data_IF_906910754458
#
_entry.id   IF_906910754458
#
_cell.length_a   1.000
_cell.length_b   1.000
_cell.length_c   1.000
_cell.angle_alpha   90.00
_cell.angle_beta   90.00
_cell.angle_gamma   90.00
#
_symmetry.space_group_name_H-M   'P 1'
#
loop_
_entity.id
_entity.type
_entity.pdbx_description
1 polymer ?
#
# COMPACT_ATOMS: atom_id res chain seq x y z
N UNK A 1 -8.20 -14.15 -35.88
CA UNK A 1 -8.49 -12.70 -35.03
C UNK A 1 -7.07 -12.94 -34.47
N UNK A 2 -6.29 -11.92 -34.11
CA UNK A 2 -4.94 -11.82 -33.50
C UNK A 2 -4.96 -12.01 -32.22
N UNK A 3 -4.94 -12.98 -31.63
CA UNK A 3 -5.21 -12.97 -30.12
C UNK A 3 -3.58 -12.07 -29.78
N UNK A 4 -3.67 -10.93 -28.99
CA UNK A 4 -2.76 -10.06 -28.48
C UNK A 4 -3.56 -10.24 -26.96
N UNK A 5 -3.19 -11.45 -26.57
CA UNK A 5 -3.38 -11.42 -25.12
C UNK A 5 -1.90 -10.91 -24.32
N UNK A 6 -2.21 -9.51 -23.87
CA UNK A 6 -1.03 -8.92 -23.05
C UNK A 6 -0.84 -9.60 -21.73
N UNK A 7 0.10 -10.29 -22.31
CA UNK A 7 0.89 -11.16 -20.62
C UNK A 7 0.68 -10.01 -19.44
N UNK A 8 -0.47 -9.86 -18.76
CA UNK A 8 -0.39 -9.55 -17.85
C UNK A 8 0.94 -10.69 -16.79
N UNK A 9 2.18 -9.42 -17.04
CA UNK A 9 3.61 -10.18 -15.97
C UNK A 9 3.71 -9.35 -15.03
N UNK A 10 4.16 -9.74 -13.88
CA UNK A 10 4.69 -9.18 -12.76
C UNK A 10 6.24 -9.26 -13.03
N UNK A 11 6.86 -8.52 -13.37
CA UNK A 11 8.35 -8.37 -13.22
C UNK A 11 8.81 -7.83 -11.80
N UNK A 12 9.50 -8.86 -11.37
CA UNK A 12 11.03 -8.42 -9.87
C UNK A 12 12.30 -8.47 -10.89
N UNK A 13 12.96 -7.10 -10.75
CA UNK A 13 14.25 -7.18 -10.86
C UNK A 13 15.11 -7.99 -9.88
N UNK A 14 16.03 -8.77 -10.95
CA UNK A 14 16.85 -9.81 -9.66
C UNK A 14 17.52 -8.51 -8.78
N UNK A 15 17.97 -7.29 -9.04
CA UNK A 15 18.40 -6.14 -7.87
C UNK A 15 17.10 -6.24 -6.75
N UNK A 16 16.31 -6.61 -6.90
CA UNK A 16 15.20 -6.37 -5.78
C UNK A 16 15.29 -7.29 -4.69
N UNK A 17 16.59 -8.67 -4.92
CA UNK A 17 16.79 -9.22 -3.99
C UNK A 17 17.63 -9.21 -3.36
N UNK A 18 17.90 -8.34 -3.06
CA UNK A 18 19.14 -7.54 -2.24
C UNK A 18 18.83 -6.38 -1.64
N UNK A 19 19.70 -5.87 -0.15
CA UNK A 19 19.33 -5.11 0.95
C UNK A 19 19.71 -4.00 0.15
N UNK A 20 18.80 -2.77 -0.12
CA UNK A 20 17.63 -2.86 1.48
C UNK A 20 16.40 -3.35 0.85
N UNK A 21 16.08 -3.98 -0.53
CA UNK A 21 14.71 -4.54 -0.74
C UNK A 21 14.47 -5.82 -0.13
N UNK A 22 15.43 -7.07 0.32
CA UNK A 22 15.01 -8.04 0.63
C UNK A 22 16.23 -8.07 1.58
N UNK A 23 16.09 -8.73 2.35
CA UNK A 23 16.63 -9.32 3.27
C UNK A 23 16.63 -10.86 3.65
N UNK A 24 17.63 -11.54 3.70
CA UNK A 24 17.40 -12.96 4.17
C UNK A 24 17.94 -13.28 5.42
N UNK A 25 17.39 -14.67 6.36
CA UNK A 25 18.16 -14.88 7.50
C UNK A 25 16.65 -14.68 8.71
N UNK A 26 16.68 -16.36 9.10
CA UNK A 26 15.91 -16.39 10.27
C UNK A 26 15.97 -15.41 11.26
N UNK A 27 16.72 -13.99 11.65
CA UNK A 27 16.49 -12.92 12.30
C UNK A 27 15.83 -11.86 11.54
N UNK A 28 15.54 -11.87 10.57
CA UNK A 28 15.13 -10.83 9.63
C UNK A 28 13.77 -10.68 10.11
N UNK A 29 12.85 -9.38 10.90
CA UNK A 29 11.37 -8.99 11.09
C UNK A 29 10.76 -9.21 9.92
N UNK A 30 9.82 -9.88 9.74
CA UNK A 30 9.01 -9.98 8.65
C UNK A 30 8.43 -8.38 7.88
N UNK A 31 8.06 -7.82 8.62
CA UNK A 31 7.78 -6.14 8.74
C UNK A 31 9.00 -5.68 7.57
N UNK A 32 10.22 -6.23 7.65
CA UNK A 32 11.19 -5.28 6.28
C UNK A 32 10.82 -5.32 5.56
N UNK A 33 10.70 -7.08 4.59
CA UNK A 33 10.38 -7.63 3.57
C UNK A 33 9.09 -7.07 3.02
N UNK A 34 7.86 -7.85 3.82
CA UNK A 34 6.49 -7.15 3.58
C UNK A 34 6.35 -5.29 3.51
N UNK A 35 6.81 -4.57 4.06
CA UNK A 35 7.11 -3.06 3.58
C UNK A 35 7.40 -2.93 2.49
N UNK A 36 9.20 -3.63 1.98
CA UNK A 36 9.59 -3.10 0.79
C UNK A 36 8.83 -4.03 -0.54
N UNK A 37 9.84 -5.51 -0.62
CA UNK A 37 9.33 -6.19 -2.00
C UNK A 37 8.04 -6.43 -1.78
N UNK A 38 7.37 -6.63 -1.13
CA UNK A 38 5.97 -7.28 -0.47
C UNK A 38 4.74 -6.13 -1.19
N UNK A 39 5.43 -4.83 -0.78
CA UNK A 39 4.52 -3.14 -1.11
C UNK A 39 4.52 -3.60 -2.55
N UNK A 40 5.96 -3.66 -2.86
CA UNK A 40 6.13 -3.26 -5.02
C UNK A 40 5.19 -4.68 -5.74
N UNK A 41 5.61 -5.79 -5.22
CA UNK A 41 5.14 -6.80 -6.05
C UNK A 41 3.51 -6.15 -6.15
N UNK A 42 2.67 -6.15 -4.40
CA UNK A 42 1.93 -5.83 -4.56
C UNK A 42 0.85 -4.52 -4.88
N UNK A 43 2.07 -3.47 -5.69
CA UNK A 43 1.43 -2.79 -6.57
C UNK A 43 1.32 -2.72 -7.83
N UNK A 44 2.43 -3.50 -8.35
CA UNK A 44 1.99 -4.40 -9.59
C UNK A 44 0.91 -4.92 -10.21
N UNK A 45 0.63 -5.56 -8.57
CA UNK A 45 -0.97 -6.34 -8.58
C UNK A 45 -1.72 -5.59 -9.19
N UNK A 46 -2.18 -4.24 -7.89
CA UNK A 46 -2.72 -3.41 -8.50
C UNK A 46 -2.87 -3.19 -9.82
N UNK A 47 -1.67 -2.31 -10.28
CA UNK A 47 -1.70 -2.09 -11.64
C UNK A 47 -2.17 -2.82 -12.52
N UNK A 48 -2.27 -4.39 -12.59
CA UNK A 48 -2.57 -5.18 -13.54
C UNK A 48 -4.27 -5.47 -12.92
N UNK A 49 -4.72 -4.67 -12.24
CA UNK A 49 -5.79 -4.88 -11.91
C UNK A 49 -6.76 -3.74 -13.06
N UNK A 50 -6.94 -4.20 -14.24
CA UNK A 50 -7.51 -3.15 -15.40
C UNK A 50 -8.99 -2.99 -14.92
N UNK A 51 -9.42 -1.94 -13.85
CA UNK A 51 -10.75 -1.88 -13.36
C UNK A 51 -11.70 -1.64 -14.40
N UNK A 52 -11.40 -1.46 -15.97
CA UNK A 52 -12.29 -1.06 -16.69
C UNK A 52 -12.76 -2.65 -17.75
N UNK A 53 -12.27 -4.16 -16.99
CA UNK A 53 -12.29 -5.13 -17.24
C UNK A 53 -12.80 -5.77 -16.47
N UNK A 54 -12.82 -5.23 -15.06
CA UNK A 54 -13.21 -5.96 -13.99
C UNK A 54 -14.94 -6.11 -13.97
N UNK A 55 -16.26 -6.79 -14.30
CA UNK A 55 -17.66 -6.57 -14.27
C UNK A 55 -17.28 -6.48 -12.46
N UNK A 56 -17.46 -5.29 -12.20
CA UNK A 56 -17.79 -4.59 -10.70
C UNK A 56 -19.32 -4.82 -10.40
N UNK A 57 -19.66 -5.14 -9.74
CA UNK A 57 -21.11 -4.50 -8.79
C UNK A 57 -21.33 -3.09 -8.63
N UNK A 58 -22.54 -2.63 -8.90
CA UNK A 58 -22.76 -1.35 -8.72
C UNK A 58 -22.47 -0.57 -7.01
N UNK A 59 -22.29 -1.60 -6.25
CA UNK A 59 -21.71 -1.26 -4.78
C UNK A 59 -20.37 -1.46 -5.03
N UNK A 60 -19.64 -2.18 -5.69
CA UNK A 60 -18.01 -2.14 -6.00
C UNK A 60 -17.16 -0.87 -6.64
N UNK A 61 -18.13 -0.64 -7.64
CA UNK A 61 -17.99 0.56 -8.52
C UNK A 61 -17.99 1.75 -7.57
N UNK A 62 -19.13 2.02 -6.63
CA UNK A 62 -19.05 3.39 -5.92
C UNK A 62 -18.20 2.87 -4.63
N UNK A 63 -17.73 2.00 -4.45
CA UNK A 63 -16.90 2.00 -2.74
C UNK A 63 -15.62 2.15 -3.75
N UNK A 64 -15.01 2.17 -5.15
CA UNK A 64 -14.46 2.44 -5.86
C UNK A 64 -14.07 3.80 -5.90
N UNK A 65 -15.14 4.80 -6.68
CA UNK A 65 -15.02 5.76 -6.99
C UNK A 65 -14.98 6.63 -5.61
N UNK A 66 -15.86 6.84 -4.48
CA UNK A 66 -15.37 6.75 -3.02
C UNK A 66 -14.18 6.59 -2.43
N UNK A 67 -13.28 5.94 -2.48
CA UNK A 67 -12.03 5.52 -2.23
C UNK A 67 -11.27 5.87 -3.20
N UNK A 68 -11.61 6.33 -4.30
CA UNK A 68 -10.40 8.01 -4.91
C UNK A 68 -10.57 8.84 -4.72
N UNK A 69 -12.22 9.54 -4.62
CA UNK A 69 -12.32 10.40 -3.90
C UNK A 69 -11.94 10.74 -2.67
N UNK A 70 -11.50 10.03 -1.68
CA UNK A 70 -11.38 10.29 -0.40
C UNK A 70 -9.32 10.45 -0.43
N UNK A 71 -9.09 9.67 -1.41
CA UNK A 71 -7.59 9.58 -1.38
C UNK A 71 -7.19 10.88 -2.06
N UNK A 72 -7.67 11.04 -3.07
CA UNK A 72 -7.81 12.50 -3.84
C UNK A 72 -7.51 13.99 -2.11
N UNK A 73 -8.70 13.77 -2.13
CA UNK A 73 -8.93 14.79 -0.70
C UNK A 73 -7.51 14.46 0.05
N UNK A 74 -7.13 13.06 0.81
CA UNK A 74 -5.89 13.46 1.50
C UNK A 74 -5.03 14.01 0.59
N UNK A 75 -4.77 13.57 -0.40
CA UNK A 75 -3.69 14.90 -1.07
C UNK A 75 -3.59 16.27 -1.08
N UNK A 76 -4.93 16.48 -1.60
CA UNK A 76 -5.21 18.00 -1.21
C UNK A 76 -5.06 18.47 0.24
N UNK A 77 -5.64 18.24 1.07
CA UNK A 77 -5.19 18.45 2.23
C UNK A 77 -4.11 18.82 2.92
N UNK A 78 -2.92 17.63 1.98
CA UNK A 78 -1.51 17.67 2.62
C UNK A 78 -0.72 18.94 1.61
N UNK A 79 -1.33 19.41 0.73
CA UNK A 79 -0.98 20.61 0.28
C UNK A 79 -0.17 19.86 -1.07
N UNK A 80 -0.11 18.32 -1.81
CA UNK A 80 0.72 18.02 -2.62
C UNK A 80 0.05 18.17 -3.52
N UNK A 81 0.80 18.50 -5.13
CA UNK A 81 0.83 18.67 -6.45
C UNK A 81 0.68 17.48 -6.68
N UNK A 82 -0.68 17.39 -7.81
CA UNK A 82 -0.48 15.94 -8.35
C UNK A 82 0.69 16.56 -9.57
N UNK A 83 1.46 15.26 -10.32
CA UNK A 83 2.33 15.50 -11.01
C UNK A 83 2.40 14.28 -12.22
N UNK A 84 2.77 14.05 -13.21
CA UNK A 84 2.65 13.27 -14.60
C UNK A 84 2.77 11.97 -14.31
N UNK A 85 3.91 11.98 -12.95
CA UNK A 85 4.27 10.59 -12.76
C UNK A 85 3.75 9.83 -11.52
N UNK A 86 3.14 10.80 -10.96
CA UNK A 86 2.12 10.51 -9.66
C UNK A 86 0.99 11.10 -9.67
N UNK A 87 -0.35 10.29 -10.38
CA UNK A 87 -1.61 10.75 -10.72
C UNK A 87 -2.57 10.00 -9.76
N UNK A 88 -3.59 9.86 -9.82
CA UNK A 88 -4.90 9.01 -9.19
C UNK A 88 -4.64 7.57 -9.46
N UNK A 89 -4.18 7.31 -10.14
CA UNK A 89 -4.13 5.47 -10.33
C UNK A 89 -2.61 5.07 -9.73
N UNK A 90 -1.87 5.67 -9.93
CA UNK A 90 -0.90 5.66 -9.01
C UNK A 90 -0.46 5.82 -7.50
N UNK A 91 -1.59 6.86 -7.05
CA UNK A 91 -1.79 6.84 -5.07
C UNK A 91 -2.61 5.63 -5.43
N UNK A 92 -3.55 5.31 -5.77
CA UNK A 92 -4.52 4.12 -6.20
C UNK A 92 -3.79 2.98 -5.50
N UNK A 93 -2.93 2.50 -6.59
CA UNK A 93 -2.03 1.76 -6.52
C UNK A 93 -0.76 1.46 -5.35
N UNK A 94 -0.65 2.39 -5.04
CA UNK A 94 0.36 2.40 -3.96
C UNK A 94 -0.68 2.62 -2.51
N UNK A 95 -1.89 2.75 -2.33
CA UNK A 95 -2.88 2.97 -1.40
C UNK A 95 -3.05 1.45 -0.85
N UNK A 96 -3.72 0.87 -2.06
CA UNK A 96 -3.81 -0.77 -1.93
C UNK A 96 -2.98 -1.70 -2.11
N UNK A 97 -1.62 -1.14 -2.73
CA UNK A 97 -0.43 -2.09 -2.07
C UNK A 97 0.23 -2.26 -1.09
N UNK A 98 -0.30 -1.34 -0.27
CA UNK A 98 -0.15 -0.81 1.28
C UNK A 98 -0.83 -1.69 1.95
N UNK A 99 -2.05 -1.77 1.45
CA UNK A 99 -3.39 -1.95 2.70
C UNK A 99 -3.01 -4.24 2.34
N UNK A 100 -2.91 -4.27 1.21
CA UNK A 100 -3.01 -5.70 0.73
C UNK A 100 -1.68 -6.25 1.64
N UNK A 101 -0.40 -5.79 1.58
CA UNK A 101 0.75 -6.15 2.12
C UNK A 101 0.47 -6.43 3.69
N UNK A 102 0.13 -5.02 4.60
CA UNK A 102 -0.41 -4.89 5.83
C UNK A 102 -1.22 -5.87 6.19
N UNK A 103 -2.62 -6.01 5.58
CA UNK A 103 -3.27 -7.67 5.87
C UNK A 103 -2.89 -8.68 5.64
N UNK A 104 -1.82 -8.98 4.67
CA UNK A 104 -1.00 -10.33 4.58
C UNK A 104 -0.10 -10.29 6.09
N UNK A 105 0.99 -9.59 6.41
CA UNK A 105 1.88 -9.39 7.32
C UNK A 105 0.43 -9.10 8.66
N UNK A 106 -0.33 -8.86 8.95
CA UNK A 106 -1.11 -8.78 10.37
C UNK A 106 -1.70 -10.61 10.57
N UNK A 107 -2.17 -11.56 9.23
CA UNK A 107 -2.21 -12.15 9.38
C UNK A 107 -1.55 -13.02 9.13
N UNK A 108 0.03 -13.04 8.95
CA UNK A 108 1.09 -13.89 9.28
C UNK A 108 1.59 -13.75 10.59
N UNK A 109 1.56 -12.58 11.20
CA UNK A 109 1.86 -12.39 12.32
C UNK A 109 0.94 -13.31 13.30
N UNK A 110 -0.60 -12.94 13.32
CA UNK A 110 -1.55 -13.37 14.35
C UNK A 110 -1.33 -14.91 14.04
N UNK A 111 -0.41 -15.34 12.58
CA UNK A 111 -0.78 -17.37 12.69
C UNK A 111 0.20 -17.93 13.10
N UNK A 112 1.36 -17.31 12.98
CA UNK A 112 2.06 -17.66 13.65
C UNK A 112 2.46 -17.62 15.25
N UNK A 113 1.76 -16.77 15.91
CA UNK A 113 1.95 -16.42 17.05
C UNK A 113 3.05 -15.19 17.11
N UNK A 114 3.14 -14.63 18.51
CA UNK A 114 4.11 -14.19 19.27
C UNK A 114 5.45 -15.25 19.64
N UNK A 115 5.39 -16.17 19.84
CA UNK A 115 6.25 -17.10 19.26
C UNK A 115 7.55 -17.03 18.41
N UNK A 116 6.85 -16.70 17.33
CA UNK A 116 7.90 -16.57 16.27
C UNK A 116 8.47 -15.14 16.31
N UNK A 117 7.78 -14.07 16.27
CA UNK A 117 8.06 -12.92 16.55
C UNK A 117 8.20 -12.33 17.98
N UNK A 118 9.55 -12.13 18.18
CA UNK A 118 9.71 -11.42 19.29
C UNK A 118 8.79 -9.66 19.58
N UNK A 119 8.21 -9.36 18.41
CA UNK A 119 7.87 -8.08 18.98
C UNK A 119 5.70 -8.22 18.88
N UNK A 120 5.50 -8.21 19.28
CA UNK A 120 4.24 -7.84 19.45
C UNK A 120 3.74 -6.90 17.86
N UNK A 121 2.25 -7.65 17.52
CA UNK A 121 1.88 -6.80 16.54
C UNK A 121 1.85 -5.49 16.21
N UNK A 122 1.81 -4.78 17.40
CA UNK A 122 1.67 -3.15 17.54
C UNK A 122 3.74 -3.18 16.75
N UNK A 123 4.70 -3.12 17.47
CA UNK A 123 5.64 -3.05 17.11
C UNK A 123 5.90 -3.60 15.65
N UNK A 124 5.71 -4.54 14.82
CA UNK A 124 5.70 -5.06 13.87
C UNK A 124 5.01 -4.10 13.39
N UNK A 125 3.64 -3.60 13.47
CA UNK A 125 2.86 -2.55 12.47
C UNK A 125 3.61 -1.37 12.53
N UNK A 126 4.07 -0.75 13.53
CA UNK A 126 5.15 0.51 13.69
C UNK A 126 6.15 1.05 12.27
N UNK A 127 6.80 -0.74 12.77
CA UNK A 127 8.29 0.02 11.70
C UNK A 127 7.89 -1.08 10.13
N UNK A 128 6.70 -1.17 9.99
CA UNK A 128 6.09 -1.90 8.97
C UNK A 128 5.57 -0.71 8.27
N UNK A 129 4.99 0.31 8.22
CA UNK A 129 4.32 1.90 8.15
C UNK A 129 5.70 2.71 8.33
N UNK A 130 6.74 2.70 8.74
CA UNK A 130 8.32 3.47 9.10
C UNK A 130 8.53 3.32 7.38
N UNK A 131 8.79 1.70 7.45
CA UNK A 131 10.03 0.92 6.16
C UNK A 131 9.50 0.97 4.87
N UNK A 132 7.82 1.04 4.85
CA UNK A 132 6.84 1.29 3.73
C UNK A 132 7.36 3.31 3.31
N UNK A 133 7.52 4.20 4.54
CA UNK A 133 7.69 5.74 4.13
C UNK A 133 9.44 5.44 3.52
N UNK A 134 10.35 4.57 4.29
CA UNK A 134 11.45 4.84 3.77
C UNK A 134 11.78 4.41 2.29
N UNK A 135 10.84 3.36 1.28
CA UNK A 135 10.59 2.85 0.63
C UNK A 135 10.48 4.12 -0.57
N UNK A 136 9.57 5.15 -0.25
CA UNK A 136 9.63 6.58 -0.98
C UNK A 136 10.45 6.98 -1.06
N UNK A 137 11.79 6.81 -0.04
CA UNK A 137 12.85 8.47 -0.38
C UNK A 137 13.38 7.90 -1.30
N UNK A 138 13.95 8.82 -2.75
CA UNK A 138 14.58 8.88 -3.46
C UNK A 138 15.93 9.74 -3.58
N UNK A 139 16.61 9.20 -2.76
CA UNK A 139 18.04 10.43 -2.36
C UNK A 139 18.45 11.70 -2.62
N UNK A 140 17.34 12.45 -2.55
CA UNK A 140 17.28 13.93 -2.14
C UNK A 140 17.46 14.25 -1.05
N UNK A 141 17.89 15.23 -1.05
CA UNK A 141 18.19 16.28 0.67
C UNK A 141 16.95 17.08 0.63
N UNK A 142 16.11 17.35 -0.25
CA UNK A 142 14.70 17.69 -0.62
C UNK A 142 13.49 16.52 -1.16
N UNK A 143 12.57 16.54 -0.11
CA UNK A 143 11.54 15.16 -0.36
C UNK A 143 10.75 15.91 -1.32
N UNK A 144 10.56 15.75 -2.58
CA UNK A 144 10.01 15.80 -3.61
C UNK A 144 8.25 15.17 -2.77
N UNK A 145 7.33 16.33 -3.93
CA UNK A 145 6.09 15.94 -3.75
C UNK A 145 5.28 14.48 -4.01
N UNK A 146 6.33 14.45 -5.02
CA UNK A 146 5.82 12.76 -5.61
C UNK A 146 6.43 11.64 -4.66
N UNK A 147 7.70 12.11 -3.42
CA UNK A 147 7.78 11.09 -2.51
C UNK A 147 6.56 11.05 -1.21
N UNK A 148 6.61 11.98 -0.90
CA UNK A 148 5.53 12.73 -0.07
C UNK A 148 4.21 12.13 -0.21
N UNK A 149 3.82 12.12 -1.04
CA UNK A 149 2.52 11.71 -1.69
C UNK A 149 2.64 9.70 -1.55
N UNK A 150 3.32 9.39 -2.11
CA UNK A 150 4.00 7.65 -1.81
C UNK A 150 3.78 7.69 -0.58
N UNK A 151 4.55 8.01 0.33
CA UNK A 151 4.16 7.60 2.19
C UNK A 151 3.09 8.45 2.93
N UNK A 152 2.60 9.52 2.42
CA UNK A 152 1.67 9.98 3.01
C UNK A 152 0.16 9.44 2.98
N UNK A 153 0.04 9.33 1.56
CA UNK A 153 -1.19 9.51 0.79
C UNK A 153 -2.04 8.18 1.60
N UNK A 154 -0.90 6.89 1.23
CA UNK A 154 -1.24 5.26 1.65
C UNK A 154 -1.68 5.32 3.21
N UNK A 155 -0.52 6.05 3.67
CA UNK A 155 -0.68 5.65 5.30
C UNK A 155 -1.56 6.13 5.57
N UNK A 156 -2.15 7.19 5.69
CA UNK A 156 -3.25 7.95 6.30
C UNK A 156 -4.38 7.35 5.80
N UNK A 157 -4.47 6.82 4.42
CA UNK A 157 -5.39 6.25 4.17
C UNK A 157 -5.82 5.46 4.78
N UNK A 158 -4.67 4.02 5.58
CA UNK A 158 -4.89 3.06 6.35
C UNK A 158 -5.56 3.33 7.55
N UNK A 159 -6.90 2.26 8.10
CA UNK A 159 -6.80 2.42 8.89
C UNK A 159 -5.96 2.25 10.38
N UNK A 160 -4.93 1.13 10.19
CA UNK A 160 -3.98 0.96 11.58
C UNK A 160 -2.94 1.91 11.88
N UNK A 161 -2.60 2.88 10.87
CA UNK A 161 -2.39 4.37 11.25
C UNK A 161 -2.94 4.81 12.56
N UNK A 162 -3.66 5.47 12.21
CA UNK A 162 -4.59 5.85 13.38
C UNK A 162 -4.76 5.26 14.70
N UNK A 163 -4.95 3.61 14.96
CA UNK A 163 -4.77 2.99 15.95
C UNK A 163 -3.44 3.19 16.30
N UNK A 164 -2.67 2.75 15.73
CA UNK A 164 -1.14 2.82 16.69
C UNK A 164 -0.35 3.79 16.53
N UNK A 165 -0.57 5.27 16.11
CA UNK A 165 0.11 6.34 16.32
C UNK A 165 -0.92 6.91 17.23
N UNK A 166 -1.88 6.90 17.68
CA UNK A 166 -2.99 7.01 18.36
C UNK A 166 -3.17 8.45 18.47
N UNK A 167 -3.44 8.68 16.90
CA UNK A 167 -4.14 10.08 16.21
C UNK A 167 -5.29 9.90 16.57
N UNK A 168 -5.81 11.37 16.93
CA UNK A 168 -7.26 11.57 17.29
C UNK A 168 -8.03 11.61 15.78
N UNK A 169 -9.07 10.65 15.37
CA UNK A 169 -9.37 10.57 14.10
C UNK A 169 -10.10 11.69 13.56
N UNK A 170 -10.73 12.72 14.88
CA UNK A 170 -11.12 14.49 14.88
C UNK A 170 -10.35 15.43 14.39
N UNK A 171 -10.29 15.41 13.08
CA UNK A 171 -10.11 16.93 12.60
C UNK A 171 -9.43 16.79 10.64
N UNK A 172 -8.96 16.17 10.39
CA UNK A 172 -8.30 16.24 9.01
C UNK A 172 -9.03 15.21 8.22
N UNK A 173 -9.16 14.04 7.99
CA UNK A 173 -9.77 13.06 7.02
C UNK A 173 -10.03 11.54 7.14
N UNK A 174 -11.35 10.68 7.45
CA UNK A 174 -11.34 9.51 7.90
C UNK A 174 -10.56 8.44 6.83
N UNK A 175 -9.86 7.61 7.58
CA UNK A 175 -9.58 6.04 6.61
C UNK A 175 -10.32 6.09 5.41
N UNK A 176 -9.74 5.92 4.35
CA UNK A 176 -10.29 5.45 3.07
C UNK A 176 -10.20 4.08 2.75
N UNK A 177 -9.60 3.06 3.76
CA UNK A 177 -9.16 1.61 3.21
C UNK A 177 -9.65 0.66 3.91
N UNK A 178 -11.58 0.94 4.47
CA UNK A 178 -11.58 0.34 5.49
C UNK A 178 -12.42 -1.09 4.87
N UNK A 179 -12.62 -1.65 3.16
CA UNK A 179 -12.97 -2.45 2.87
C UNK A 179 -11.40 -3.07 2.17
N UNK A 180 -11.43 -4.37 2.12
CA UNK A 180 -10.55 -5.02 1.39
C UNK A 180 -10.81 -4.65 -0.85
N UNK A 181 -10.08 -4.95 -1.69
CA UNK A 181 -10.40 -4.86 -2.80
C UNK A 181 -11.03 -5.74 -3.27
N UNK A 182 -11.10 -6.75 -2.98
CA UNK A 182 -11.53 -7.99 -3.37
C UNK A 182 -12.91 -8.26 -2.77
N UNK A 183 -13.56 -7.71 -2.17
CA UNK A 183 -14.69 -7.50 -1.06
C UNK A 183 -15.59 -6.00 -2.49
N UNK A 184 -14.70 -5.94 -3.51
CA UNK A 184 -15.99 -5.00 -4.36
C UNK A 184 -15.91 -5.95 -5.21
N UNK A 185 -15.34 -6.97 -5.66
CA UNK A 185 -16.03 -7.90 -6.97
C UNK A 185 -16.86 -9.09 -6.61
N UNK A 186 -16.76 -9.25 -5.16
CA UNK A 186 -17.98 -10.22 -4.80
C UNK A 186 -19.19 -9.63 -4.37
N UNK A 187 -20.35 -9.60 -5.10
CA UNK A 187 -21.25 -9.91 -4.28
C UNK A 187 -22.26 -10.83 -3.18
#
# INVERSE_FOLDING_TARGET
ARFTDVLRRIMVPPVYQFPPMYYTGADVPPYINYATIGVLMAIEMIRSFDASKIPWSSKGMQKLRDTRLCLKNIRNTLGLKESTEFDGEEIFAWAYGLRVTYETLKATVKRRGEKFYKDSWRTEEYYFLIRFCMLSCVGHLEHSDNERQRCMVPVLSNPGFWSQFKCKEERILPPCLKSSIFEMVED
#
